data_IF_602319592269
#
_entry.id   IF_602319592269
#
_cell.length_a   1.000
_cell.length_b   1.000
_cell.length_c   1.000
_cell.angle_alpha   90.00
_cell.angle_beta   90.00
_cell.angle_gamma   90.00
#
_symmetry.space_group_name_H-M   'P 1'
#
loop_
_entity.id
_entity.type
_entity.pdbx_description
1 polymer ?
#
# COMPACT_ATOMS: atom_id res chain seq x y z
N UNK A 1 59.64 61.90 9.77
CA UNK A 1 58.09 61.64 9.92
C UNK A 1 58.08 60.66 8.63
N UNK A 2 58.12 59.12 9.49
CA UNK A 2 58.16 58.21 8.69
C UNK A 2 56.63 57.34 8.76
N UNK A 3 56.22 57.32 7.70
CA UNK A 3 54.78 56.91 7.30
C UNK A 3 54.68 55.22 7.46
N UNK A 4 54.34 54.23 8.01
CA UNK A 4 54.34 53.25 8.00
C UNK A 4 53.55 52.82 7.09
N UNK A 5 53.42 51.97 5.85
CA UNK A 5 51.84 51.39 5.29
C UNK A 5 52.37 49.85 6.14
N UNK A 6 50.53 49.89 6.12
CA UNK A 6 50.13 48.67 6.83
C UNK A 6 49.33 47.69 5.53
N UNK A 7 50.09 46.89 4.62
CA UNK A 7 49.07 46.39 3.56
C UNK A 7 48.21 44.73 4.56
N UNK A 8 46.79 45.15 4.32
CA UNK A 8 46.17 44.48 4.96
C UNK A 8 46.18 43.25 3.76
N UNK A 9 46.64 41.95 3.46
CA UNK A 9 46.65 41.10 2.76
C UNK A 9 45.19 39.99 3.01
N UNK A 10 44.67 40.21 1.89
CA UNK A 10 43.02 39.22 2.19
C UNK A 10 43.07 37.83 1.98
N UNK A 11 42.97 36.68 2.56
CA UNK A 11 43.05 36.02 2.01
C UNK A 11 41.77 35.25 1.78
N UNK A 12 41.42 34.78 0.84
CA UNK A 12 40.34 33.97 0.05
C UNK A 12 39.85 32.61 0.74
N UNK A 13 39.38 32.43 1.67
CA UNK A 13 39.13 31.01 2.01
C UNK A 13 38.29 30.07 1.04
N UNK A 14 38.47 29.51 -0.10
CA UNK A 14 38.00 28.52 -0.80
C UNK A 14 36.84 27.99 -0.30
N UNK A 15 35.99 27.72 0.03
CA UNK A 15 34.64 27.29 0.72
C UNK A 15 34.45 26.13 -0.12
N UNK A 16 35.09 24.23 -0.02
CA UNK A 16 34.71 23.52 -0.78
C UNK A 16 32.86 23.04 -0.53
N UNK A 17 31.93 23.37 -0.72
CA UNK A 17 30.68 22.68 -0.52
C UNK A 17 30.90 21.29 -1.45
N UNK A 18 31.53 20.03 -0.28
CA UNK A 18 30.93 18.56 -0.81
C UNK A 18 29.09 18.44 -0.99
N UNK A 19 28.61 18.31 -1.78
CA UNK A 19 27.02 17.96 -1.46
C UNK A 19 27.14 16.75 -1.82
N UNK A 20 27.32 16.02 -0.57
CA UNK A 20 27.20 14.55 -0.58
C UNK A 20 25.37 14.21 -1.33
N UNK A 21 25.61 13.62 -2.49
CA UNK A 21 24.31 13.04 -3.23
C UNK A 21 23.96 11.89 -2.26
N UNK A 22 23.47 11.60 -1.76
CA UNK A 22 22.82 10.62 -0.82
C UNK A 22 22.33 9.80 -1.91
N UNK A 23 23.05 9.07 -2.56
CA UNK A 23 22.69 7.41 -3.60
C UNK A 23 21.03 6.96 -2.81
N UNK A 24 20.19 7.11 -3.21
CA UNK A 24 18.78 6.19 -2.61
C UNK A 24 19.21 5.07 -3.41
N UNK A 25 19.40 4.18 -2.73
CA UNK A 25 19.61 2.35 -2.88
C UNK A 25 17.58 2.17 -3.30
N UNK A 26 17.53 2.24 -4.89
CA UNK A 26 16.45 1.26 -5.70
C UNK A 26 16.75 -0.09 -4.67
N UNK A 27 15.64 -0.38 -4.45
CA UNK A 27 15.37 -1.94 -4.31
C UNK A 27 15.50 -3.01 -5.48
N UNK A 28 16.37 -3.48 -5.51
CA UNK A 28 15.96 -4.33 -6.49
C UNK A 28 15.25 -5.49 -6.62
N UNK A 29 14.29 -6.18 -7.01
CA UNK A 29 13.86 -7.35 -7.38
C UNK A 29 14.79 -8.08 -8.29
N UNK A 30 15.08 -9.40 -7.01
CA UNK A 30 15.76 -9.94 -7.95
C UNK A 30 14.76 -11.45 -8.17
N UNK A 31 15.40 -12.37 -8.56
CA UNK A 31 14.66 -13.39 -9.31
C UNK A 31 13.71 -14.63 -8.16
N UNK A 32 14.82 -14.33 -7.18
CA UNK A 32 14.66 -14.95 -5.64
C UNK A 32 13.34 -14.08 -5.02
N UNK A 33 13.59 -12.78 -5.06
CA UNK A 33 12.15 -11.77 -4.26
C UNK A 33 11.12 -11.94 -5.60
N UNK A 34 11.01 -12.26 -6.44
CA UNK A 34 9.98 -12.12 -7.56
C UNK A 34 9.33 -13.78 -7.38
N UNK A 35 10.31 -14.94 -7.82
CA UNK A 35 9.37 -15.99 -7.05
C UNK A 35 8.68 -15.84 -5.70
N UNK A 36 8.96 -15.15 -4.51
CA UNK A 36 8.08 -15.20 -3.44
C UNK A 36 6.64 -13.86 -3.50
N UNK A 37 7.14 -13.01 -4.55
CA UNK A 37 5.81 -12.20 -4.99
C UNK A 37 4.86 -13.08 -5.42
N UNK A 38 5.25 -14.17 -6.62
CA UNK A 38 4.45 -15.03 -7.35
C UNK A 38 3.81 -15.79 -6.20
N UNK A 39 4.50 -16.39 -5.34
CA UNK A 39 4.08 -17.11 -4.12
C UNK A 39 2.85 -16.74 -3.33
N UNK A 40 3.06 -15.28 -2.94
CA UNK A 40 2.36 -14.12 -2.57
C UNK A 40 1.34 -14.15 -3.28
N UNK A 41 1.26 -13.69 -4.87
CA UNK A 41 0.06 -13.98 -5.54
C UNK A 41 -0.95 -14.70 -5.35
N UNK A 42 -0.68 -16.47 -5.36
CA UNK A 42 -1.35 -17.16 -5.04
C UNK A 42 -2.06 -16.99 -3.95
N UNK A 43 -1.20 -16.94 -2.60
CA UNK A 43 -2.29 -16.80 -1.52
C UNK A 43 -3.07 -16.02 -1.05
N UNK A 44 -2.94 -14.75 -1.69
CA UNK A 44 -3.93 -13.58 -1.56
C UNK A 44 -4.66 -13.87 -2.45
N UNK A 45 -4.91 -14.66 -3.85
CA UNK A 45 -5.60 -15.19 -4.75
C UNK A 45 -6.44 -15.72 -3.86
N UNK A 46 -5.94 -17.02 -3.17
CA UNK A 46 -6.73 -17.58 -2.03
C UNK A 46 -8.07 -16.61 -1.57
N UNK A 47 -7.20 -15.35 -0.87
CA UNK A 47 -7.52 -14.93 0.10
C UNK A 47 -9.28 -14.46 -0.34
N UNK A 48 -8.88 -13.85 -1.86
CA UNK A 48 -10.05 -13.21 -2.87
C UNK A 48 -10.94 -13.79 -2.77
N UNK A 49 -10.52 -15.03 -3.31
CA UNK A 49 -11.77 -16.28 -3.48
C UNK A 49 -12.62 -16.58 -2.09
N UNK A 50 -12.31 -16.49 -0.63
CA UNK A 50 -12.65 -16.89 0.70
C UNK A 50 -14.13 -16.26 0.55
N UNK A 51 -15.19 -17.20 0.85
CA UNK A 51 -16.62 -16.77 1.21
C UNK A 51 -17.09 -15.67 1.60
N UNK A 52 -16.12 -15.12 3.02
CA UNK A 52 -16.38 -14.09 3.83
C UNK A 52 -15.84 -12.65 2.78
N UNK A 53 -14.89 -12.78 1.66
CA UNK A 53 -14.52 -11.82 0.92
C UNK A 53 -15.04 -11.81 -0.36
N UNK A 54 -15.64 -12.41 -0.95
CA UNK A 54 -16.99 -12.86 -2.19
C UNK A 54 -17.81 -11.96 -1.63
N UNK A 55 -18.47 -12.98 -0.20
CA UNK A 55 -20.08 -12.03 0.40
C UNK A 55 -19.76 -11.06 0.45
N UNK A 56 -18.51 -9.98 1.43
CA UNK A 56 -18.84 -8.52 1.65
C UNK A 56 -18.45 -7.75 0.39
N UNK A 57 -17.91 -8.25 -0.78
CA UNK A 57 -18.17 -7.23 -2.11
C UNK A 57 -19.11 -7.51 -2.71
N UNK A 58 -19.93 -8.57 -2.35
CA UNK A 58 -20.74 -8.26 -3.22
C UNK A 58 -22.52 -7.77 -2.15
N UNK A 59 -22.62 -8.15 -1.46
CA UNK A 59 -23.37 -7.28 -0.20
C UNK A 59 -22.87 -5.70 -0.18
N UNK A 60 -21.99 -5.31 -0.42
CA UNK A 60 -21.24 -4.07 -0.50
C UNK A 60 -21.80 -3.10 -2.12
N UNK A 61 -21.78 -4.04 -3.06
CA UNK A 61 -22.04 -3.87 -4.43
C UNK A 61 -23.84 -3.55 -4.45
N UNK A 62 -23.83 -4.42 -3.77
CA UNK A 62 -25.67 -4.27 -3.62
C UNK A 62 -26.51 -2.79 -2.95
N UNK A 63 -25.35 -2.41 -2.10
CA UNK A 63 -25.53 -1.20 -1.01
C UNK A 63 -24.77 0.25 -1.81
N UNK A 64 -23.85 0.10 -2.52
CA UNK A 64 -23.14 0.97 -3.29
C UNK A 64 -22.27 1.67 -2.27
N UNK A 65 -21.78 2.96 -2.87
CA UNK A 65 -20.41 4.02 -2.03
C UNK A 65 -21.56 4.21 -0.61
N UNK A 66 -20.95 5.04 0.60
CA UNK A 66 -21.70 5.66 1.37
C UNK A 66 -21.96 7.03 1.18
N UNK A 67 -23.13 7.69 1.24
CA UNK A 67 -23.51 9.03 0.57
C UNK A 67 -23.04 9.65 1.06
N UNK A 68 -21.92 10.98 0.31
CA UNK A 68 -21.52 11.89 0.63
C UNK A 68 -20.11 11.35 0.90
N UNK A 69 -19.81 10.45 0.84
CA UNK A 69 -18.26 9.74 1.35
C UNK A 69 -17.39 9.89 0.11
N UNK A 70 -16.69 10.81 -0.20
CA UNK A 70 -15.33 10.77 -1.15
C UNK A 70 -14.15 10.61 -0.28
N UNK A 71 -13.31 11.00 -0.73
CA UNK A 71 -11.59 11.19 -0.45
C UNK A 71 -11.50 11.78 0.28
N UNK A 72 -12.06 13.14 0.10
CA UNK A 72 -11.44 14.23 0.90
C UNK A 72 -12.11 14.15 1.97
N UNK A 73 -13.53 13.60 2.34
CA UNK A 73 -14.25 13.60 3.58
C UNK A 73 -13.65 12.40 4.39
N UNK A 74 -13.16 11.21 3.61
CA UNK A 74 -12.49 10.47 4.34
C UNK A 74 -10.84 9.97 4.87
N UNK A 75 -10.28 11.21 4.27
CA UNK A 75 -9.33 11.63 4.88
C UNK A 75 -9.36 12.21 6.02
N UNK A 76 -10.26 12.85 6.36
CA UNK A 76 -10.44 14.14 7.30
C UNK A 76 -11.12 13.22 8.95
N UNK A 77 -11.35 11.77 8.25
CA UNK A 77 -11.69 10.90 9.13
C UNK A 77 -10.18 10.45 10.08
N UNK A 78 -10.63 9.95 11.76
CA UNK A 78 -9.57 9.45 12.35
C UNK A 78 -10.00 8.06 12.30
N UNK A 79 -8.90 7.43 12.51
CA UNK A 79 -9.18 6.04 12.56
C UNK A 79 -10.43 5.67 14.16
N UNK A 80 -10.54 6.32 14.63
CA UNK A 80 -11.45 6.37 16.04
C UNK A 80 -12.97 6.36 15.65
N UNK A 81 -12.90 6.96 14.59
CA UNK A 81 -14.39 7.47 14.04
C UNK A 81 -15.17 6.20 13.82
N UNK A 82 -16.67 6.02 14.25
CA UNK A 82 -17.71 4.78 14.07
C UNK A 82 -17.42 3.81 12.76
N UNK A 83 -17.82 5.71 11.85
CA UNK A 83 -17.53 4.79 10.10
C UNK A 83 -16.13 3.87 9.77
N UNK A 84 -15.30 4.84 10.32
CA UNK A 84 -13.98 3.96 9.91
C UNK A 84 -13.93 2.30 10.41
N UNK A 85 -14.23 2.52 12.17
CA UNK A 85 -14.03 1.50 12.49
C UNK A 85 -15.39 0.20 12.29
N UNK A 86 -16.47 1.00 11.51
CA UNK A 86 -17.24 -0.51 11.17
C UNK A 86 -17.05 -1.00 9.58
N UNK A 87 -15.63 -0.50 8.99
CA UNK A 87 -15.00 -1.20 7.82
C UNK A 87 -13.82 -2.24 8.26
N UNK A 88 -13.33 -1.95 9.43
CA UNK A 88 -12.54 -2.49 10.13
C UNK A 88 -12.88 -3.96 10.63
N UNK A 89 -14.07 -3.31 11.83
CA UNK A 89 -14.70 -4.35 12.60
C UNK A 89 -15.35 -5.56 12.04
N UNK A 90 -15.94 -5.63 10.24
CA UNK A 90 -16.90 -5.85 9.99
C UNK A 90 -15.74 -7.87 9.85
N UNK A 91 -17.12 -8.86 9.07
CA UNK A 91 -16.40 -9.59 8.87
C UNK A 91 -14.74 -9.72 7.86
N UNK A 92 -15.23 -9.42 7.16
CA UNK A 92 -13.79 -9.21 6.09
C UNK A 92 -12.98 -8.55 7.00
N UNK A 93 -12.95 -7.09 7.65
CA UNK A 93 -11.86 -6.25 8.17
C UNK A 93 -11.39 -7.70 9.44
N UNK A 94 -11.98 -8.09 10.02
CA UNK A 94 -11.82 -9.17 10.81
C UNK A 94 -10.99 -10.14 10.49
N UNK A 95 -11.51 -10.62 9.22
CA UNK A 95 -10.78 -11.54 8.48
C UNK A 95 -8.64 -11.36 7.46
N UNK A 96 -9.07 -10.14 7.55
CA UNK A 96 -7.76 -9.34 6.80
C UNK A 96 -6.73 -8.79 8.12
N UNK A 97 -7.26 -8.53 9.54
CA UNK A 97 -6.85 -8.55 10.44
C UNK A 97 -5.96 -9.54 10.78
N UNK A 98 -6.90 -10.93 10.77
CA UNK A 98 -5.94 -12.21 10.98
C UNK A 98 -4.91 -12.69 9.95
N UNK A 99 -5.07 -12.59 8.83
CA UNK A 99 -4.14 -12.75 7.99
C UNK A 99 -3.15 -12.28 7.95
N UNK A 100 -3.11 -10.77 7.97
CA UNK A 100 -2.03 -10.00 8.83
C UNK A 100 -1.32 -10.31 9.95
N UNK A 101 -1.39 -10.31 10.73
CA UNK A 101 -1.21 -11.18 11.92
C UNK A 101 -0.69 -12.60 12.02
N UNK A 102 -1.17 -13.39 11.06
CA UNK A 102 -0.37 -14.55 10.67
C UNK A 102 0.96 -14.62 9.96
N UNK A 103 0.67 -13.18 9.35
CA UNK A 103 1.95 -13.06 8.21
C UNK A 103 3.41 -13.12 8.88
N UNK A 104 3.11 -12.99 10.54
CA UNK A 104 4.85 -12.68 10.97
C UNK A 104 5.30 -11.47 11.05
N UNK A 105 4.35 -10.35 9.99
CA UNK A 105 4.96 -8.72 9.90
C UNK A 105 5.33 -8.85 8.25
N UNK A 106 5.06 -10.30 7.45
CA UNK A 106 4.70 -9.99 5.96
C UNK A 106 4.39 -8.93 5.14
N UNK A 107 2.61 -9.04 5.64
CA UNK A 107 1.71 -8.09 5.26
C UNK A 107 1.79 -7.58 5.75
N UNK A 108 1.60 -6.02 5.50
CA UNK A 108 1.92 -4.66 6.12
C UNK A 108 0.78 -3.43 5.91
N UNK A 109 -0.08 -4.06 4.97
CA UNK A 109 -1.61 -3.13 4.47
C UNK A 109 -2.50 -4.50 4.12
N UNK A 110 -3.39 -4.68 4.20
CA UNK A 110 -4.70 -5.39 3.84
C UNK A 110 -6.10 -4.69 3.57
N UNK A 111 -6.77 -4.48 2.02
CA UNK A 111 -8.06 -3.65 1.94
C UNK A 111 -8.76 -4.27 0.58
N UNK A 112 -10.17 -4.71 0.91
CA UNK A 112 -11.00 -4.77 -0.14
C UNK A 112 -11.75 -3.46 -0.26
N UNK A 113 -11.64 -3.47 -1.86
CA UNK A 113 -12.68 -2.68 -3.01
C UNK A 113 -14.03 -3.23 -3.58
N UNK A 114 -15.29 -2.33 -3.49
CA UNK A 114 -16.06 -2.96 -4.19
C UNK A 114 -16.37 -2.46 -5.94
N UNK A 115 -16.98 -2.77 -6.44
CA UNK A 115 -17.00 -2.28 -8.20
C UNK A 115 -16.82 -0.91 -8.29
N UNK A 116 -17.02 -0.12 -7.49
CA UNK A 116 -16.77 1.14 -7.76
C UNK A 116 -15.19 2.02 -7.09
N UNK A 117 -14.69 0.87 -6.65
CA UNK A 117 -13.23 1.21 -5.45
C UNK A 117 -13.61 1.58 -4.84
N UNK A 118 -15.30 1.63 -4.41
CA UNK A 118 -15.05 2.09 -2.63
C UNK A 118 -14.77 1.17 -1.30
N UNK A 119 -14.77 1.78 -0.48
CA UNK A 119 -13.90 0.78 0.54
C UNK A 119 -14.99 -0.39 1.16
N UNK A 120 -14.76 -1.65 1.48
CA UNK A 120 -15.64 -2.29 1.85
C UNK A 120 -15.30 -2.89 3.32
N UNK A 121 -13.82 -2.97 3.40
CA UNK A 121 -13.28 -3.25 4.83
C UNK A 121 -11.84 -3.22 4.36
N UNK A 122 -10.75 -3.18 5.56
CA UNK A 122 -9.38 -3.18 5.69
C UNK A 122 -9.00 -3.83 7.02
N UNK A 123 -7.86 -4.04 7.18
CA UNK A 123 -6.80 -4.80 8.45
C UNK A 123 -6.57 -3.32 9.38
N UNK A 124 -6.61 -1.93 8.57
CA UNK A 124 -5.48 -1.00 9.21
C UNK A 124 -6.15 0.45 8.35
N UNK A 125 -6.76 1.56 8.90
CA UNK A 125 -7.03 2.53 8.03
C UNK A 125 -6.34 3.03 6.62
N UNK A 126 -6.79 3.11 5.41
CA UNK A 126 -6.05 3.53 4.55
C UNK A 126 -6.14 4.76 4.18
N UNK A 127 -5.12 5.67 2.99
CA UNK A 127 -5.56 6.96 2.75
C UNK A 127 -6.25 7.38 1.94
N UNK A 128 -7.08 6.82 1.19
CA UNK A 128 -8.25 6.48 0.32
C UNK A 128 -9.31 5.62 0.92
N UNK A 129 -10.61 6.19 0.26
CA UNK A 129 -11.88 5.62 0.56
C UNK A 129 -12.30 4.96 -1.06
N UNK A 130 -12.08 5.21 -1.94
CA UNK A 130 -12.37 5.36 -3.30
C UNK A 130 -11.05 4.87 -4.46
N UNK A 131 -11.09 3.44 -4.86
CA UNK A 131 -9.69 3.19 -5.41
C UNK A 131 -9.82 3.30 -7.46
N UNK A 132 -11.00 3.66 -7.43
CA UNK A 132 -11.23 3.55 -9.27
C UNK A 132 -10.63 4.66 -9.82
N UNK A 133 -9.43 4.36 -10.90
CA UNK A 133 -8.50 5.04 -11.54
C UNK A 133 -7.67 4.86 -11.22
N UNK A 134 -6.98 4.00 -10.03
CA UNK A 134 -5.78 3.80 -9.51
C UNK A 134 -5.68 2.32 -10.13
N UNK A 135 -3.98 2.00 -10.70
CA UNK A 135 -3.83 0.52 -10.95
C UNK A 135 -3.81 -0.40 -10.52
N UNK A 136 -3.67 -0.46 -8.89
CA UNK A 136 -4.20 -1.27 -8.07
C UNK A 136 -5.28 -1.79 -8.01
N UNK A 137 -6.26 -1.01 -8.52
CA UNK A 137 -7.53 -1.79 -8.35
C UNK A 137 -8.17 -1.72 -10.00
N UNK A 138 -7.62 -1.13 -10.76
CA UNK A 138 -8.16 -0.95 -12.36
C UNK A 138 -7.66 -2.06 -13.34
N UNK A 139 -6.53 -2.10 -13.21
CA UNK A 139 -5.83 -3.23 -13.56
C UNK A 139 -6.40 -4.88 -13.43
N UNK A 140 -6.04 -5.24 -11.61
CA UNK A 140 -7.30 -6.33 -11.63
C UNK A 140 -8.56 -6.72 -11.71
N UNK A 141 -9.48 -5.57 -11.51
CA UNK A 141 -10.78 -5.11 -12.05
C UNK A 141 -10.97 -5.60 -13.40
N UNK A 142 -10.05 -5.07 -14.31
CA UNK A 142 -10.42 -5.35 -15.84
C UNK A 142 -9.87 -6.24 -16.51
N UNK A 143 -8.88 -6.74 -16.20
CA UNK A 143 -7.69 -7.95 -16.41
C UNK A 143 -8.48 -9.00 -16.18
N UNK A 144 -8.67 -8.86 -14.85
CA UNK A 144 -9.39 -10.47 -14.10
C UNK A 144 -7.27 -11.41 -13.87
N UNK A 145 -6.68 -10.44 -13.47
CA UNK A 145 -5.45 -10.69 -13.31
C UNK A 145 -5.01 -10.37 -12.29
N UNK A 146 -3.78 -10.66 -11.37
CA UNK A 146 -3.16 -10.27 -10.24
C UNK A 146 -2.31 -8.88 -11.10
N UNK A 147 -2.12 -7.77 -10.07
CA UNK A 147 -1.26 -6.77 -10.40
C UNK A 147 -0.05 -6.78 -9.31
N UNK A 148 1.31 -6.22 -9.89
CA UNK A 148 1.96 -6.49 -8.45
C UNK A 148 2.58 -4.50 -9.12
N UNK A 149 2.93 -3.90 -7.66
CA UNK A 149 3.30 -2.58 -7.88
C UNK A 149 4.72 -2.80 -8.12
N UNK A 150 5.59 -1.43 -7.81
CA UNK A 150 7.04 -1.06 -7.50
C UNK A 150 7.17 -0.82 -5.76
N UNK A 151 8.36 -1.28 -5.57
CA UNK A 151 8.82 -0.91 -4.67
C UNK A 151 8.75 0.42 -3.86
N UNK A 152 7.99 0.99 -2.65
CA UNK A 152 7.40 2.37 -2.29
C UNK A 152 6.72 2.53 -1.19
N UNK A 153 7.26 3.21 -0.17
CA UNK A 153 7.12 4.21 0.93
C UNK A 153 5.86 4.04 0.91
N UNK A 154 5.23 3.27 2.18
CA UNK A 154 3.54 3.57 2.12
C UNK A 154 3.83 4.29 3.66
N UNK A 155 2.91 5.45 3.24
CA UNK A 155 2.37 6.69 4.53
C UNK A 155 2.22 6.27 5.35
N UNK A 156 0.73 5.42 4.96
CA UNK A 156 -0.54 4.83 6.38
C UNK A 156 0.09 3.54 7.07
N UNK A 157 1.03 2.80 6.38
CA UNK A 157 1.74 1.45 6.77
C UNK A 157 3.03 1.60 7.70
N UNK A 158 3.67 2.93 7.19
CA UNK A 158 4.92 3.62 7.38
C UNK A 158 5.90 2.48 7.35
N UNK A 159 6.16 1.89 5.72
CA UNK A 159 7.22 0.91 5.93
C UNK A 159 7.29 1.11 4.14
N UNK A 160 8.43 0.60 3.59
CA UNK A 160 8.60 0.22 2.40
C UNK A 160 7.98 -1.26 1.51
N UNK A 161 6.96 -0.96 1.43
CA UNK A 161 6.13 -2.51 0.52
C UNK A 161 6.27 -2.51 -1.13
N UNK A 162 5.85 -3.78 -1.07
CA UNK A 162 5.47 -3.99 -2.63
C UNK A 162 3.71 -4.22 -2.57
N UNK A 163 2.55 -3.55 -3.45
CA UNK A 163 1.66 -3.83 -3.26
C UNK A 163 1.66 -4.90 -4.35
N UNK A 164 0.12 -5.89 -3.57
CA UNK A 164 -0.18 -6.64 -4.62
C UNK A 164 -1.89 -6.96 -4.75
N UNK A 165 -2.13 -6.57 -6.10
CA UNK A 165 -3.73 -6.89 -6.45
C UNK A 165 -4.36 -7.74 -6.92
N UNK A 166 -5.55 -8.34 -6.12
CA UNK A 166 -6.24 -9.12 -7.35
C UNK A 166 -7.23 -8.89 -7.52
N UNK A 167 -8.34 -9.44 -8.66
CA UNK A 167 -9.72 -9.48 -8.74
C UNK A 167 -10.46 -10.55 -7.60
N UNK A 168 -11.46 -9.34 -7.02
CA UNK A 168 -12.54 -10.34 -6.52
C UNK A 168 -13.54 -11.01 -7.00
N UNK A 169 -14.43 -12.33 -7.02
CA UNK A 169 -15.08 -12.41 -8.21
C UNK A 169 -16.30 -13.28 -7.59
N UNK A 170 -17.61 -12.49 -8.26
CA UNK A 170 -18.84 -12.79 -7.69
C UNK A 170 -19.42 -13.38 -9.16
N UNK A 171 -20.07 -15.03 -9.21
CA UNK A 171 -20.00 -15.48 -10.17
C UNK A 171 -19.37 -15.56 -11.44
N UNK A 172 -18.20 -15.53 -11.13
CA UNK A 172 -17.26 -15.47 -12.18
C UNK A 172 -16.60 -13.81 -12.50
N UNK A 173 -17.28 -12.99 -12.51
CA UNK A 173 -17.31 -11.49 -12.82
C UNK A 173 -16.57 -11.00 -12.07
N UNK A 174 -15.60 -9.99 -12.77
CA UNK A 174 -14.84 -9.23 -11.26
C UNK A 174 -16.14 -8.16 -10.55
N UNK A 175 -15.71 -8.42 -9.42
CA UNK A 175 -17.40 -7.46 -8.26
C UNK A 175 -16.20 -6.47 -7.53
N UNK A 176 -14.70 -6.47 -7.47
CA UNK A 176 -14.17 -5.90 -6.45
C UNK A 176 -12.94 -6.09 -6.90
N UNK A 177 -11.76 -5.64 -5.72
CA UNK A 177 -10.19 -5.29 -6.01
C UNK A 177 -9.72 -5.95 -4.36
N UNK A 178 -9.07 -6.96 -4.10
CA UNK A 178 -8.45 -6.80 -2.92
C UNK A 178 -7.11 -6.88 -3.12
N UNK A 179 -6.61 -5.55 -2.21
CA UNK A 179 -5.27 -5.08 -2.34
C UNK A 179 -4.05 -5.22 -1.09
N UNK A 180 -2.89 -5.99 -0.90
CA UNK A 180 -2.36 -5.83 -0.08
C UNK A 180 -0.96 -6.17 -0.23
N UNK A 181 -0.06 -4.91 0.38
CA UNK A 181 1.16 -4.64 1.31
C UNK A 181 1.83 -5.95 1.33
N UNK A 182 3.27 -6.01 0.66
CA UNK A 182 4.09 -7.22 1.21
C UNK A 182 5.33 -6.36 1.45
N UNK A 183 5.53 -6.22 3.34
CA UNK A 183 6.98 -5.29 3.37
C UNK A 183 8.15 -6.09 2.82
N UNK A 184 9.01 -5.27 2.51
CA UNK A 184 10.09 -5.01 1.89
C UNK A 184 11.17 -6.02 2.67
N UNK A 185 11.43 -5.79 3.60
CA UNK A 185 12.45 -6.40 4.95
C UNK A 185 11.72 -7.73 4.66
N UNK A 186 10.14 -8.13 5.07
CA UNK A 186 10.31 -9.56 5.30
C UNK A 186 10.36 -10.13 4.01
N UNK A 187 10.17 -9.42 3.21
CA UNK A 187 10.24 -10.39 1.65
C UNK A 187 11.88 -10.83 1.94
N UNK A 188 12.38 -9.78 1.79
CA UNK A 188 13.88 -10.16 1.21
C UNK A 188 14.63 -11.36 2.10
N UNK A 189 14.26 -11.34 3.42
CA UNK A 189 14.30 -12.26 4.88
C UNK A 189 13.39 -14.02 4.19
N UNK A 190 12.83 -13.52 3.75
CA UNK A 190 12.24 -14.74 2.68
C UNK A 190 12.74 -15.54 1.56
N UNK A 191 12.92 -14.40 0.76
CA UNK A 191 13.84 -14.90 -0.40
C UNK A 191 15.29 -15.43 -0.50
N UNK A 192 15.89 -15.06 0.59
CA UNK A 192 17.23 -16.27 1.10
C UNK A 192 17.27 -17.43 1.84
N UNK A 193 15.75 -18.01 2.14
CA UNK A 193 15.23 -19.20 2.33
C UNK A 193 15.60 -20.08 1.44
#
# INVERSE_FOLDING_TARGET
>A
MTSVDLRVGFVAGVSIVVAATAAHATFEITSAIQAELDRQKKVIAGWAADPVIVKAVADQNAKGPLPGMDNATWKALRRSDPVVRAFQSNRAGKFLQAKMEASGGLITEAFLSATEGEKVAFAEKTTWYIHKGMPKFDVPFTTRGAWQGHPEFDESAQTYQIQISVPVLVDGRPAGALVVGVGLAQLEKRAQK
#
